data_IF_878173710419
#
_entry.id   IF_878173710419
#
_cell.length_a   1.000
_cell.length_b   1.000
_cell.length_c   1.000
_cell.angle_alpha   90.00
_cell.angle_beta   90.00
_cell.angle_gamma   90.00
#
_symmetry.space_group_name_H-M   'P 1'
#
loop_
_entity.id
_entity.type
_entity.pdbx_description
1 polymer ?
#
# COMPACT_ATOMS: atom_id res chain seq x y z
N UNK A 1 15.86 41.09 -19.84
CA UNK A 1 15.59 39.54 -19.98
C UNK A 1 15.28 39.13 -18.77
N UNK A 2 13.62 39.07 -18.56
CA UNK A 2 12.83 38.57 -17.59
C UNK A 2 12.88 36.97 -17.43
N UNK A 3 13.14 36.37 -16.93
CA UNK A 3 12.86 34.88 -16.64
C UNK A 3 11.72 35.47 -15.72
N UNK A 4 10.91 34.86 -16.03
CA UNK A 4 9.21 33.79 -16.17
C UNK A 4 9.22 32.99 -15.10
N UNK A 5 9.50 32.80 -13.49
CA UNK A 5 9.41 31.47 -13.28
C UNK A 5 7.65 31.05 -13.44
N UNK A 6 7.78 30.10 -13.92
CA UNK A 6 6.51 29.31 -14.16
C UNK A 6 6.19 28.53 -12.99
N UNK A 7 5.15 28.94 -11.56
CA UNK A 7 4.36 28.42 -10.42
C UNK A 7 3.94 27.63 -11.08
N UNK A 8 4.15 25.87 -11.20
CA UNK A 8 3.18 25.40 -11.25
C UNK A 8 2.38 24.56 -10.10
N UNK A 9 1.28 24.95 -10.10
CA UNK A 9 0.53 24.41 -8.19
C UNK A 9 0.46 22.92 -9.14
N UNK A 10 0.94 22.55 -7.84
CA UNK A 10 0.38 21.47 -7.95
C UNK A 10 -0.61 21.12 -6.60
N UNK A 11 -2.24 21.68 -6.95
CA UNK A 11 -2.66 21.63 -5.72
C UNK A 11 -3.94 20.34 -6.48
N UNK A 12 -3.69 19.06 -6.51
CA UNK A 12 -4.62 18.35 -6.90
C UNK A 12 -4.03 16.89 -6.07
N UNK A 13 -3.57 17.23 -4.60
CA UNK A 13 -3.35 15.49 -3.67
C UNK A 13 -4.52 16.03 -2.77
N UNK A 14 -5.54 16.17 -3.48
CA UNK A 14 -7.06 15.53 -1.89
C UNK A 14 -5.82 14.57 -0.60
N UNK A 15 -5.94 15.60 0.38
CA UNK A 15 -5.31 15.06 1.69
C UNK A 15 -5.40 13.38 1.81
N UNK A 16 -4.95 12.79 1.54
CA UNK A 16 -5.02 11.29 2.18
C UNK A 16 -5.22 11.26 3.47
N UNK A 17 -6.30 10.52 3.91
CA UNK A 17 -6.38 10.74 5.76
C UNK A 17 -4.74 9.65 5.74
N UNK A 18 -3.90 10.15 6.57
CA UNK A 18 -2.42 9.65 6.86
C UNK A 18 -2.94 8.86 7.38
N UNK A 19 -2.16 7.25 7.32
CA UNK A 19 -2.61 6.14 8.31
C UNK A 19 -1.26 6.31 9.30
N UNK A 20 -1.28 5.25 10.58
CA UNK A 20 -0.07 5.47 11.11
C UNK A 20 1.07 4.62 10.70
N UNK A 21 2.11 5.31 11.12
CA UNK A 21 3.28 4.81 10.88
C UNK A 21 3.87 3.51 11.89
N UNK A 22 4.33 2.59 11.87
CA UNK A 22 4.50 1.16 12.33
C UNK A 22 5.69 1.89 13.15
N UNK A 23 5.69 1.67 14.42
CA UNK A 23 6.78 1.69 15.54
C UNK A 23 7.21 0.64 15.91
N UNK A 24 8.50 0.70 16.45
CA UNK A 24 9.24 -0.22 17.39
C UNK A 24 8.57 -1.46 18.15
N UNK A 25 8.94 -2.39 17.36
CA UNK A 25 8.37 -4.10 18.26
C UNK A 25 6.51 -4.42 17.73
N UNK A 26 5.98 -3.05 16.62
CA UNK A 26 4.63 -3.37 16.28
C UNK A 26 4.90 -4.88 15.75
N UNK A 27 3.10 -5.44 15.83
CA UNK A 27 2.91 -6.64 15.25
C UNK A 27 1.68 -6.40 14.36
N UNK A 28 2.11 -6.67 12.95
CA UNK A 28 1.26 -6.05 11.91
C UNK A 28 0.86 -7.39 11.45
N UNK A 29 -0.51 -7.77 11.50
CA UNK A 29 -1.52 -8.76 10.22
C UNK A 29 -2.33 -7.75 9.09
N UNK A 30 -1.80 -8.46 8.41
CA UNK A 30 -2.09 -7.93 6.80
C UNK A 30 -3.29 -9.28 6.66
N UNK A 31 -4.54 -8.62 6.84
CA UNK A 31 -5.61 -9.51 6.41
C UNK A 31 -6.44 -9.34 4.91
N UNK A 32 -6.31 -10.09 4.16
CA UNK A 32 -6.94 -10.12 3.38
C UNK A 32 -7.59 -11.49 1.87
N UNK A 33 -7.55 -11.02 1.10
CA UNK A 33 -7.81 -12.66 -0.15
C UNK A 33 -6.61 -13.20 -0.54
N UNK A 34 -6.49 -13.79 -2.10
CA UNK A 34 -5.79 -13.82 -2.90
C UNK A 34 -4.24 -13.12 -3.01
N UNK A 35 -4.71 -11.55 -3.26
CA UNK A 35 -3.75 -10.92 -3.29
C UNK A 35 -2.63 -10.30 -2.30
N UNK A 36 -3.40 -10.16 -0.91
CA UNK A 36 -2.88 -10.18 0.25
C UNK A 36 -1.63 -11.55 0.34
N UNK A 37 -2.52 -12.34 0.07
CA UNK A 37 -1.99 -14.27 0.36
C UNK A 37 -0.58 -14.45 -0.89
N UNK A 38 -0.63 -13.78 -1.69
CA UNK A 38 0.53 -13.71 -2.98
C UNK A 38 1.59 -13.33 -1.52
N UNK A 39 1.81 -12.00 -0.78
CA UNK A 39 2.40 -11.69 -0.14
C UNK A 39 3.60 -10.49 -0.70
N UNK A 40 3.34 -10.08 -1.54
CA UNK A 40 4.61 -9.38 -2.13
C UNK A 40 4.21 -8.16 -1.94
N UNK A 41 2.93 -6.98 -1.97
CA UNK A 41 3.19 -5.43 -1.48
C UNK A 41 3.41 -5.30 0.08
N UNK A 42 2.97 -6.34 0.96
CA UNK A 42 3.35 -6.37 2.61
C UNK A 42 4.89 -6.79 2.50
N UNK A 43 5.33 -7.42 1.82
CA UNK A 43 6.78 -7.95 2.17
C UNK A 43 7.74 -6.51 1.47
N UNK A 44 7.43 -5.90 0.69
CA UNK A 44 7.95 -4.59 0.09
C UNK A 44 7.87 -3.42 1.42
N UNK A 45 6.25 -3.33 2.02
CA UNK A 45 6.51 -2.38 2.98
C UNK A 45 7.39 -3.04 4.18
N UNK A 46 7.49 -4.17 3.93
CA UNK A 46 8.62 -5.14 5.68
C UNK A 46 9.94 -4.46 5.11
N UNK A 47 10.37 -4.76 3.87
CA UNK A 47 11.78 -4.32 3.93
C UNK A 47 11.55 -2.77 3.42
N UNK A 48 11.17 -2.00 3.03
CA UNK A 48 11.32 -0.47 3.17
C UNK A 48 11.15 -0.39 4.47
N UNK A 49 10.85 -0.69 5.60
CA UNK A 49 11.05 -0.63 7.39
C UNK A 49 12.41 -1.15 7.71
N UNK A 50 12.63 -2.11 7.06
CA UNK A 50 13.86 -3.09 7.66
C UNK A 50 15.03 -2.06 6.95
N UNK A 51 15.07 -1.61 5.62
CA UNK A 51 16.07 -0.79 5.11
C UNK A 51 16.21 0.73 5.88
N UNK A 52 15.11 1.05 6.04
CA UNK A 52 15.00 2.76 6.77
C UNK A 52 14.92 2.93 8.19
N UNK A 53 15.09 1.85 8.81
CA UNK A 53 14.68 1.76 9.94
C UNK A 53 15.05 0.72 11.10
N UNK A 54 16.42 0.43 10.52
CA UNK A 54 16.78 -1.34 11.11
C UNK A 54 17.11 -1.59 12.61
N UNK A 55 17.05 -0.09 13.08
CA UNK A 55 17.36 0.05 15.00
C UNK A 55 15.45 -0.56 15.37
N UNK A 56 14.39 -0.12 14.89
CA UNK A 56 13.12 -0.57 15.26
C UNK A 56 12.27 -1.27 14.72
N UNK A 57 12.53 -2.98 14.88
CA UNK A 57 11.89 -3.81 14.41
C UNK A 57 10.80 -3.80 14.62
N UNK A 58 10.20 -4.24 13.41
CA UNK A 58 8.96 -4.72 13.44
C UNK A 58 8.56 -6.12 12.54
N UNK A 59 7.15 -6.76 13.30
CA UNK A 59 6.99 -7.78 13.19
C UNK A 59 5.79 -7.82 11.87
N UNK A 60 6.28 -8.56 10.35
CA UNK A 60 4.50 -7.82 9.19
C UNK A 60 3.87 -9.98 9.18
N UNK A 61 2.77 -9.95 9.50
CA UNK A 61 2.24 -11.43 9.27
C UNK A 61 1.37 -10.97 8.21
N UNK A 62 1.32 -12.27 7.33
CA UNK A 62 0.32 -12.59 5.89
C UNK A 62 -1.06 -13.20 6.51
N UNK A 63 -1.75 -12.82 6.90
CA UNK A 63 -3.20 -13.40 7.04
C UNK A 63 -4.73 -13.51 5.60
N UNK A 64 -3.50 -13.22 4.38
CA UNK A 64 -4.44 -13.09 3.70
C UNK A 64 -4.77 -14.73 3.12
N UNK A 65 -5.88 -15.19 2.38
CA UNK A 65 -6.36 -16.54 1.98
C UNK A 65 -6.46 -16.30 0.81
N UNK A 66 -6.77 -17.14 -0.59
CA UNK A 66 -7.11 -16.98 -1.58
C UNK A 66 -8.73 -17.70 -1.63
N UNK A 67 -9.10 -16.62 -2.81
CA UNK A 67 -10.31 -16.61 -2.87
C UNK A 67 -11.26 -15.97 -1.52
N UNK A 68 -10.71 -15.51 -0.62
CA UNK A 68 -11.85 -15.41 0.58
C UNK A 68 -13.11 -13.92 0.37
N UNK A 69 -14.60 -13.85 0.75
CA UNK A 69 -14.68 -12.66 0.88
C UNK A 69 -14.94 -12.06 2.62
N UNK A 70 -15.94 -11.00 2.71
CA UNK A 70 -15.80 -10.71 3.94
C UNK A 70 -16.54 -11.87 5.18
N UNK A 71 -17.33 -12.62 4.23
CA UNK A 71 -17.90 -13.60 5.27
C UNK A 71 -16.76 -14.58 5.45
N UNK A 72 -16.49 -14.98 4.72
CA UNK A 72 -15.02 -15.66 5.18
C UNK A 72 -13.95 -16.01 6.03
N UNK A 73 -13.14 -13.84 5.85
CA UNK A 73 -12.57 -13.45 6.82
C UNK A 73 -13.29 -13.28 8.40
N UNK A 74 -14.63 -13.00 8.09
CA UNK A 74 -15.50 -12.84 9.53
C UNK A 74 -15.05 -14.01 10.92
N UNK A 75 -15.30 -15.18 10.16
CA UNK A 75 -15.04 -16.63 10.54
C UNK A 75 -13.78 -17.15 11.20
N UNK A 76 -12.77 -16.46 10.47
CA UNK A 76 -11.46 -16.59 11.12
C UNK A 76 -10.74 -15.77 12.03
N UNK A 77 -11.45 -14.62 12.37
CA UNK A 77 -10.94 -13.64 12.99
C UNK A 77 -10.11 -13.26 14.25
N UNK A 78 -11.04 -14.45 15.11
CA UNK A 78 -10.33 -15.21 16.43
C UNK A 78 -9.29 -15.95 16.33
N UNK A 79 -9.00 -17.30 15.50
CA UNK A 79 -8.25 -17.69 15.31
C UNK A 79 -6.67 -17.34 14.66
N UNK A 80 -6.97 -17.28 13.62
CA UNK A 80 -6.07 -16.75 12.79
C UNK A 80 -5.46 -15.11 12.75
N UNK A 81 -6.37 -14.56 13.15
CA UNK A 81 -5.66 -12.89 13.42
C UNK A 81 -5.59 -12.49 14.98
N UNK A 82 -6.15 -12.64 16.05
CA UNK A 82 -6.98 -12.28 16.99
C UNK A 82 -5.67 -13.05 17.73
N UNK A 83 -5.33 -14.31 17.71
CA UNK A 83 -4.28 -15.01 18.59
C UNK A 83 -2.85 -14.50 17.90
N UNK A 84 -2.88 -14.40 16.86
CA UNK A 84 -1.43 -13.90 16.48
C UNK A 84 -0.87 -12.37 17.20
N UNK A 85 -1.71 -12.08 18.56
CA UNK A 85 -1.89 -10.49 19.26
C UNK A 85 -1.28 -9.52 18.13
N UNK A 86 -2.34 -9.02 17.24
CA UNK A 86 -1.75 -8.07 16.51
C UNK A 86 -1.67 -6.98 17.45
N UNK A 87 -0.71 -5.83 17.11
CA UNK A 87 -0.65 -3.95 17.57
C UNK A 87 -1.57 -3.40 16.37
N UNK A 88 -1.70 -3.85 15.59
CA UNK A 88 -1.61 -3.41 14.16
C UNK A 88 -2.72 -4.16 13.12
N UNK A 89 -3.83 -3.73 12.97
CA UNK A 89 -4.51 -4.90 11.57
C UNK A 89 -5.11 -4.21 10.57
N UNK A 90 -4.36 -5.08 9.36
CA UNK A 90 -4.96 -4.25 7.90
C UNK A 90 -6.10 -4.89 7.84
N UNK A 91 -7.15 -4.45 6.87
CA UNK A 91 -8.32 -5.55 6.63
C UNK A 91 -8.30 -4.85 4.92
N UNK A 92 -8.70 -5.87 3.49
CA UNK A 92 -8.90 -5.59 2.41
C UNK A 92 -10.03 -6.39 2.27
N UNK A 93 -11.08 -6.16 1.30
CA UNK A 93 -11.58 -7.24 1.09
C UNK A 93 -12.47 -6.22 -0.22
N UNK A 94 -12.95 -7.19 -0.78
CA UNK A 94 -14.47 -6.78 -1.85
C UNK A 94 -14.18 -7.75 -3.50
N UNK A 95 -12.72 -8.14 -3.86
CA UNK A 95 -12.77 -8.55 -5.12
C UNK A 95 -13.85 -10.12 -5.33
N UNK A 96 -13.24 -10.68 -4.60
CA UNK A 96 -14.08 -12.16 -4.49
C UNK A 96 -15.74 -11.78 -4.21
N UNK A 97 -16.05 -10.95 -2.80
CA UNK A 97 -17.37 -10.98 -2.71
C UNK A 97 -18.10 -10.13 -3.51
N UNK A 98 -17.86 -9.85 -4.55
CA UNK A 98 -18.68 -9.17 -5.68
C UNK A 98 -18.74 -10.29 -6.81
N UNK A 99 -18.17 -11.45 -6.28
CA UNK A 99 -18.47 -12.73 -7.45
C UNK A 99 -17.59 -12.24 -8.75
N UNK A 100 -17.85 -13.23 -9.72
CA UNK A 100 -17.53 -12.93 -11.27
C UNK A 100 -18.25 -13.45 -12.45
N UNK A 101 -18.86 -14.60 -12.03
CA UNK A 101 -19.88 -15.63 -13.27
C UNK A 101 -21.34 -14.38 -13.44
N UNK A 102 -21.91 -13.67 -11.94
CA UNK A 102 -22.78 -12.97 -12.56
C UNK A 102 -22.70 -11.86 -13.89
N UNK A 103 -21.18 -11.54 -13.47
CA UNK A 103 -21.25 -10.84 -15.04
C UNK A 103 -21.08 -11.30 -16.08
N UNK A 104 -20.60 -12.04 -16.53
CA UNK A 104 -20.51 -13.08 -17.67
C UNK A 104 -21.94 -13.39 -18.10
N UNK A 105 -22.74 -13.12 -17.57
CA UNK A 105 -24.50 -13.56 -18.57
C UNK A 105 -25.21 -12.97 -18.44
N UNK A 106 -24.76 -11.18 -17.92
CA UNK A 106 -25.67 -10.07 -18.31
C UNK A 106 -26.72 -9.94 -17.29
N UNK A 107 -26.70 -10.86 -16.29
CA UNK A 107 -27.65 -10.56 -15.29
C UNK A 107 -27.16 -9.75 -14.05
N UNK A 108 -26.10 -8.99 -13.97
CA UNK A 108 -25.30 -8.87 -12.85
C UNK A 108 -26.11 -7.72 -12.59
N UNK A 109 -27.17 -6.76 -12.29
CA UNK A 109 -27.18 -5.75 -11.85
C UNK A 109 -27.54 -6.32 -10.27
N UNK A 110 -28.94 -7.41 -9.85
CA UNK A 110 -29.76 -7.46 -8.69
C UNK A 110 -28.77 -8.40 -8.28
N UNK A 111 -28.03 -9.33 -8.70
CA UNK A 111 -27.14 -10.50 -8.18
C UNK A 111 -25.73 -9.60 -7.33
N UNK A 112 -25.73 -8.58 -8.15
CA UNK A 112 -24.05 -7.71 -8.04
C UNK A 112 -24.97 -7.04 -6.55
N UNK A 113 -25.99 -6.52 -6.82
CA UNK A 113 -26.24 -5.45 -4.87
C UNK A 113 -26.85 -6.66 -4.08
N UNK A 114 -27.06 -7.76 -4.22
CA UNK A 114 -26.90 -9.08 -3.28
C UNK A 114 -26.01 -9.39 -2.86
N UNK A 115 -24.66 -9.58 -3.85
CA UNK A 115 -23.40 -9.97 -3.17
C UNK A 115 -22.69 -8.48 -2.35
N UNK A 116 -22.82 -7.43 -3.07
CA UNK A 116 -22.49 -6.30 -1.88
C UNK A 116 -23.52 -6.22 -0.75
N UNK A 117 -24.70 -6.51 -0.31
CA UNK A 117 -25.30 -6.58 0.68
C UNK A 117 -24.61 -7.76 1.58
N UNK A 118 -24.49 -8.82 1.07
CA UNK A 118 -23.72 -10.18 2.17
C UNK A 118 -22.38 -9.67 2.57
N UNK A 119 -21.49 -8.57 1.84
CA UNK A 119 -20.31 -8.20 1.91
C UNK A 119 -20.22 -7.13 3.01
N UNK A 120 -21.56 -6.50 2.71
CA UNK A 120 -21.19 -4.96 3.97
C UNK A 120 -21.82 -5.43 5.36
N UNK A 121 -22.62 -6.28 5.52
CA UNK A 121 -23.54 -7.14 6.48
C UNK A 121 -22.62 -8.25 7.08
N UNK A 122 -21.87 -8.94 6.56
CA UNK A 122 -20.22 -9.85 7.10
C UNK A 122 -19.15 -8.64 7.61
N UNK A 123 -19.21 -7.51 7.07
CA UNK A 123 -18.25 -6.22 7.34
C UNK A 123 -18.78 -5.61 8.77
N UNK A 124 -19.99 -5.64 9.06
CA UNK A 124 -20.36 -5.20 10.11
C UNK A 124 -20.28 -5.89 11.30
N UNK A 125 -19.92 -7.21 11.52
CA UNK A 125 -19.63 -7.97 12.24
C UNK A 125 -17.95 -7.87 12.78
N UNK A 126 -17.51 -8.01 11.85
CA UNK A 126 -15.63 -7.63 11.64
C UNK A 126 -15.46 -6.14 12.13
N UNK A 127 -16.20 -5.54 11.68
CA UNK A 127 -16.01 -4.00 11.96
C UNK A 127 -16.59 -3.94 13.60
N UNK A 128 -17.33 -4.68 14.36
CA UNK A 128 -17.88 -4.76 15.56
C UNK A 128 -16.87 -5.45 16.60
N UNK A 129 -16.30 -6.34 16.40
CA UNK A 129 -15.24 -7.59 16.54
C UNK A 129 -13.78 -6.80 16.77
N UNK A 130 -13.44 -5.80 15.58
CA UNK A 130 -12.75 -4.71 15.52
C UNK A 130 -12.73 -3.55 16.44
N UNK A 131 -14.02 -3.01 16.89
CA UNK A 131 -14.39 -2.13 17.51
C UNK A 131 -13.83 -2.79 19.17
N UNK A 132 -14.29 -4.38 19.26
CA UNK A 132 -14.11 -4.41 20.47
C UNK A 132 -12.43 -4.83 20.93
N UNK A 133 -11.44 -4.46 20.01
CA UNK A 133 -10.18 -4.62 20.16
C UNK A 133 -9.61 -2.85 19.83
N UNK A 134 -9.89 -2.14 21.08
CA UNK A 134 -9.78 -0.86 21.18
C UNK A 134 -8.12 -0.86 20.87
N UNK A 135 -7.14 -1.20 21.55
CA UNK A 135 -5.78 -1.57 21.90
C UNK A 135 -4.91 -1.53 20.18
N UNK A 136 -5.88 -1.99 19.19
CA UNK A 136 -4.93 -2.63 17.82
C UNK A 136 -5.59 -1.29 17.41
N UNK A 137 -4.15 -0.78 16.22
CA UNK A 137 -4.28 -0.19 15.28
C UNK A 137 -5.22 -0.48 14.47
N UNK A 138 -6.23 0.00 13.06
CA UNK A 138 -6.77 -0.60 12.27
C UNK A 138 -6.86 0.17 11.09
N UNK A 139 -6.53 -0.19 10.01
CA UNK A 139 -6.20 0.45 8.70
C UNK A 139 -7.53 -0.56 7.54
N UNK A 140 -8.18 0.10 6.99
CA UNK A 140 -8.91 -0.08 6.30
C UNK A 140 -8.17 0.21 4.42
N UNK A 141 -8.26 -1.06 4.23
CA UNK A 141 -7.34 -0.78 2.37
C UNK A 141 -8.64 -1.51 1.39
N UNK A 142 -9.04 -0.18 0.62
CA UNK A 142 -9.81 0.09 -0.75
C UNK A 142 -8.96 -0.82 -1.24
N UNK A 143 -9.25 -1.98 -2.18
CA UNK A 143 -8.19 -3.23 -2.58
C UNK A 143 -8.07 -2.43 -4.36
N UNK A 144 -7.27 -3.31 -4.55
CA UNK A 144 -6.88 -3.29 -6.38
C UNK A 144 -7.91 -3.22 -7.41
N UNK A 145 -7.68 -2.73 -8.35
CA UNK A 145 -9.28 -2.57 -9.23
C UNK A 145 -9.00 -4.20 -9.70
N UNK A 146 -10.13 -4.54 -10.33
CA UNK A 146 -10.18 -5.19 -11.38
C UNK A 146 -9.84 -4.16 -12.43
N UNK A 147 -9.30 -5.19 -13.34
CA UNK A 147 -8.82 -3.81 -15.11
C UNK A 147 -10.03 -4.46 -15.97
N UNK A 148 -11.00 -3.56 -16.29
CA UNK A 148 -11.99 -3.41 -17.29
C UNK A 148 -11.28 -2.34 -18.46
N UNK A 149 -10.15 -2.30 -18.37
CA UNK A 149 -9.65 -1.38 -19.23
C UNK A 149 -8.89 -1.33 -20.31
N UNK A 150 -7.47 -2.41 -20.33
CA UNK A 150 -6.72 -2.94 -20.91
C UNK A 150 -6.97 -4.02 -21.62
N UNK A 151 -6.83 -3.73 -22.91
CA UNK A 151 -6.96 -4.37 -24.19
C UNK A 151 -5.81 -6.23 -24.54
N UNK A 152 -5.39 -6.27 -23.35
CA UNK A 152 -4.45 -7.46 -23.29
C UNK A 152 -5.46 -8.53 -24.00
N UNK A 153 -6.78 -8.45 -23.19
CA UNK A 153 -7.15 -10.12 -24.01
C UNK A 153 -8.85 -9.68 -24.10
N UNK A 154 -9.66 -10.31 -24.65
CA UNK A 154 -11.15 -9.87 -24.95
C UNK A 154 -12.22 -10.33 -23.84
N UNK A 155 -11.29 -11.34 -22.64
CA UNK A 155 -12.59 -11.78 -21.53
C UNK A 155 -12.47 -10.22 -20.77
N UNK A 156 -13.15 -9.41 -20.32
CA UNK A 156 -13.90 -8.24 -19.57
C UNK A 156 -15.04 -8.53 -19.11
N UNK A 157 -15.21 -8.62 -17.40
CA UNK A 157 -16.48 -8.47 -16.60
C UNK A 157 -16.84 -7.25 -16.68
N UNK A 158 -17.65 -6.64 -17.27
CA UNK A 158 -18.00 -4.81 -17.29
C UNK A 158 -19.17 -4.98 -15.97
N UNK A 159 -18.42 -3.49 -15.64
CA UNK A 159 -19.18 -3.02 -14.02
C UNK A 159 -18.29 -3.48 -12.65
N UNK A 160 -17.83 -4.81 -13.06
CA UNK A 160 -17.23 -5.55 -11.96
C UNK A 160 -16.08 -4.64 -10.84
N UNK A 161 -15.67 -3.62 -11.18
CA UNK A 161 -14.91 -2.85 -10.71
C UNK A 161 -16.26 -2.01 -10.20
N UNK A 162 -16.82 -1.35 -10.93
CA UNK A 162 -18.08 -0.61 -10.10
C UNK A 162 -18.56 -1.42 -8.95
N UNK A 163 -18.58 -2.36 -8.80
CA UNK A 163 -19.29 -3.19 -7.35
C UNK A 163 -18.12 -3.05 -6.34
N UNK A 164 -17.11 -3.41 -6.81
CA UNK A 164 -15.95 -3.30 -5.81
C UNK A 164 -15.64 -2.08 -5.28
N UNK A 165 -16.14 -0.76 -5.79
CA UNK A 165 -15.75 0.72 -5.52
C UNK A 165 -17.20 1.05 -4.48
N UNK A 166 -18.72 0.02 -4.64
CA UNK A 166 -19.37 0.17 -3.27
C UNK A 166 -19.16 0.06 -2.45
N UNK A 167 -17.87 -1.25 -2.31
CA UNK A 167 -17.59 -1.36 -0.91
C UNK A 167 -16.63 -1.08 -0.53
N UNK A 168 -15.50 -0.20 -1.21
CA UNK A 168 -14.68 0.74 -0.80
C UNK A 168 -15.24 1.66 -0.39
N UNK A 169 -16.37 2.53 -0.87
CA UNK A 169 -16.66 3.25 -0.23
C UNK A 169 -17.42 3.29 0.79
N UNK A 170 -17.90 2.05 1.29
CA UNK A 170 -18.51 1.73 2.79
C UNK A 170 -17.64 1.25 3.26
N UNK A 171 -16.03 0.59 3.42
CA UNK A 171 -14.91 0.73 3.93
C UNK A 171 -14.24 2.46 4.60
N UNK A 172 -14.17 3.12 3.36
CA UNK A 172 -14.02 4.19 3.31
C UNK A 172 -14.46 5.29 4.91
N UNK A 173 -16.15 4.93 4.30
CA UNK A 173 -16.85 5.97 5.51
C UNK A 173 -16.84 5.05 7.07
N UNK A 174 -16.99 3.59 7.02
CA UNK A 174 -16.43 3.09 8.52
C UNK A 174 -15.28 3.52 8.79
N UNK A 175 -14.19 3.74 8.08
CA UNK A 175 -12.75 4.26 8.36
C UNK A 175 -13.38 5.84 9.56
N UNK A 176 -13.54 6.47 8.26
CA UNK A 176 -14.22 7.63 8.74
C UNK A 176 -14.64 7.92 10.09
N UNK A 177 -15.76 6.95 10.09
CA UNK A 177 -16.81 6.74 11.11
C UNK A 177 -16.15 6.35 12.25
N UNK A 178 -15.11 5.35 12.70
CA UNK A 178 -14.63 4.88 13.70
C UNK A 178 -13.03 5.71 13.87
N UNK A 179 -12.50 6.87 13.24
CA UNK A 179 -11.24 7.31 13.62
C UNK A 179 -10.27 6.06 12.93
N UNK A 180 -10.42 5.23 12.12
CA UNK A 180 -9.57 4.36 11.32
C UNK A 180 -8.51 5.04 10.00
N UNK A 181 -7.77 4.07 10.12
CA UNK A 181 -6.93 4.49 9.00
C UNK A 181 -7.33 3.90 7.76
N UNK A 182 -7.72 4.54 6.73
CA UNK A 182 -7.94 4.18 5.31
C UNK A 182 -6.89 4.60 4.25
N UNK A 183 -6.56 3.64 3.36
CA UNK A 183 -5.89 3.53 1.98
C UNK A 183 -6.43 3.14 0.86
N UNK A 184 -6.77 4.25 0.10
CA UNK A 184 -7.52 3.93 -1.91
C UNK A 184 -6.13 3.26 -2.75
N UNK A 185 -6.03 1.66 -2.75
CA UNK A 185 -5.58 1.05 -3.86
C UNK A 185 -6.04 1.32 -5.44
N UNK A 186 -7.54 1.61 -5.23
CA UNK A 186 -8.51 1.17 -6.27
C UNK A 186 -7.78 2.28 -7.56
N UNK A 187 -8.44 3.35 -7.12
CA UNK A 187 -8.48 4.73 -7.70
C UNK A 187 -7.29 5.26 -8.10
N UNK A 188 -6.16 5.02 -7.94
CA UNK A 188 -4.98 5.49 -7.79
C UNK A 188 -3.97 4.50 -8.87
N UNK A 189 -4.60 3.37 -8.64
CA UNK A 189 -3.86 2.27 -9.43
C UNK A 189 -4.54 2.27 -10.94
N UNK A 190 -5.88 2.28 -11.05
CA UNK A 190 -6.76 2.55 -12.38
C UNK A 190 -6.24 4.18 -12.95
N UNK A 191 -5.70 5.19 -12.07
CA UNK A 191 -5.25 6.44 -12.99
C UNK A 191 -3.96 5.91 -13.78
N UNK A 192 -2.92 5.63 -13.13
CA UNK A 192 -1.55 4.88 -13.31
C UNK A 192 -2.07 4.08 -15.28
N UNK A 193 -2.73 3.13 -14.90
CA UNK A 193 -3.26 2.17 -16.01
C UNK A 193 -3.82 2.95 -17.21
N UNK A 194 -4.97 3.93 -16.52
CA UNK A 194 -5.53 4.91 -17.96
C UNK A 194 -4.69 5.59 -18.94
N UNK A 195 -3.75 6.11 -17.87
CA UNK A 195 -2.31 6.89 -18.43
C UNK A 195 -1.41 6.01 -19.26
N UNK A 196 -1.03 5.06 -19.05
CA UNK A 196 -0.25 4.29 -19.36
C UNK A 196 -0.92 3.62 -20.75
N UNK A 197 -1.87 3.41 -21.02
CA UNK A 197 -2.79 2.71 -21.97
C UNK A 197 -3.37 4.07 -22.76
N UNK A 198 -2.59 5.07 -22.85
CA UNK A 198 -2.57 6.15 -23.53
C UNK A 198 -1.26 5.58 -24.96
N UNK A 199 -0.28 5.31 -24.49
CA UNK A 199 0.76 4.83 -25.32
C UNK A 199 0.95 3.10 -25.54
N UNK A 200 0.51 2.26 -24.60
CA UNK A 200 0.25 0.95 -24.67
C UNK A 200 -1.11 0.17 -24.37
N UNK A 201 -2.08 0.16 -25.44
CA UNK A 201 -3.78 -0.31 -24.42
C UNK A 201 -3.25 -1.47 -23.66
N UNK A 202 -2.38 -2.11 -23.78
CA UNK A 202 -2.39 -3.68 -23.64
C UNK A 202 -1.33 -3.48 -22.40
N UNK A 203 -1.46 -2.22 -21.82
CA UNK A 203 -0.85 -2.23 -20.50
C UNK A 203 -2.06 -2.13 -19.38
N UNK A 204 -1.56 -3.45 -18.29
CA UNK A 204 -2.20 -3.64 -17.18
C UNK A 204 -0.93 -4.11 -16.12
N UNK A 205 -2.04 -3.59 -14.60
CA UNK A 205 -0.70 -4.19 -13.84
C UNK A 205 -1.54 -5.95 -13.19
N UNK A 206 -2.20 -6.28 -14.27
CA UNK A 206 -2.86 -7.74 -13.64
C UNK A 206 -2.77 -8.49 -15.06
N UNK A 207 -1.32 -8.52 -15.67
CA UNK A 207 -1.62 -9.34 -17.30
C UNK A 207 -2.22 -10.94 -17.18
N UNK A 208 -2.40 -11.33 -16.13
CA UNK A 208 -2.79 -12.87 -16.16
C UNK A 208 -4.00 -13.14 -16.00
N UNK A 209 -5.29 -12.25 -15.60
CA UNK A 209 -6.41 -12.38 -14.85
C UNK A 209 -7.39 -11.11 -14.74
N UNK A 210 -6.78 -10.17 -14.62
CA UNK A 210 -7.20 -8.76 -14.84
C UNK A 210 -7.43 -8.32 -13.00
N UNK A 211 -7.39 -9.79 -12.54
CA UNK A 211 -7.85 -9.30 -10.83
C UNK A 211 -6.37 -9.80 -10.15
N UNK A 212 -5.21 -10.39 -10.07
CA UNK A 212 -3.78 -10.31 -9.63
C UNK A 212 -3.07 -8.91 -9.89
N UNK A 213 -2.50 -8.33 -9.24
CA UNK A 213 -1.72 -7.21 -9.88
C UNK A 213 0.00 -8.09 -9.55
N UNK A 214 0.65 -7.78 -11.14
CA UNK A 214 1.96 -8.17 -11.23
C UNK A 214 2.89 -8.15 -9.62
N UNK A 215 3.88 -8.16 -9.89
CA UNK A 215 5.06 -7.66 -9.14
C UNK A 215 5.17 -5.85 -9.25
N UNK A 216 4.85 -5.52 -9.98
CA UNK A 216 5.02 -3.96 -10.62
C UNK A 216 3.61 -3.39 -9.83
N UNK A 217 2.78 -3.73 -10.38
CA UNK A 217 1.01 -3.96 -8.90
C UNK A 217 1.22 -3.70 -7.62
N UNK A 218 1.77 -4.30 -7.70
CA UNK A 218 2.31 -5.29 -6.55
C UNK A 218 3.16 -4.06 -5.82
N UNK A 219 4.27 -3.56 -5.99
CA UNK A 219 5.22 -2.57 -5.64
C UNK A 219 4.25 -1.43 -5.77
N UNK A 220 3.22 -0.52 -6.76
CA UNK A 220 3.03 0.29 -6.68
C UNK A 220 1.76 0.38 -5.33
N UNK A 221 1.14 -0.70 -4.85
CA UNK A 221 0.24 -0.93 -3.38
C UNK A 221 1.10 -0.81 -2.55
N UNK A 222 2.42 -0.99 -2.59
CA UNK A 222 3.29 -1.36 -1.28
C UNK A 222 3.71 0.74 -1.24
N UNK A 223 4.04 1.11 -2.03
CA UNK A 223 4.28 2.74 -2.19
C UNK A 223 2.97 3.37 -2.06
N UNK A 224 2.01 3.26 -2.49
CA UNK A 224 0.64 3.76 -1.80
C UNK A 224 0.21 3.86 -0.14
N UNK A 225 0.87 2.90 0.01
CA UNK A 225 0.51 2.50 1.29
C UNK A 225 1.73 3.31 2.49
N UNK A 226 2.78 3.13 1.82
CA UNK A 226 4.03 4.06 2.41
C UNK A 226 3.85 5.54 2.75
N UNK A 227 3.10 5.92 1.14
CA UNK A 227 2.55 7.46 1.03
C UNK A 227 1.60 7.41 1.96
N UNK A 228 0.98 6.96 2.62
CA UNK A 228 -0.36 6.40 3.11
C UNK A 228 0.39 7.22 4.39
N UNK A 229 1.50 6.41 5.00
CA UNK A 229 2.21 6.70 6.30
C UNK A 229 3.29 8.17 6.46
N UNK A 230 3.31 8.59 5.04
CA UNK A 230 3.76 10.00 4.69
C UNK A 230 5.51 9.72 4.64
N UNK A 231 5.22 8.57 4.27
CA UNK A 231 6.97 7.77 4.37
C UNK A 231 7.49 8.09 2.87
N UNK A 232 5.96 8.45 2.23
CA UNK A 232 7.31 8.70 0.36
C UNK A 232 7.96 9.82 0.36
N UNK A 233 9.07 10.07 -0.28
CA UNK A 233 10.01 10.95 -0.62
C UNK A 233 11.05 11.34 0.83
N UNK A 234 10.84 10.51 1.53
CA UNK A 234 11.94 10.70 2.55
C UNK A 234 13.72 10.18 2.24
N UNK A 235 13.95 11.43 2.62
CA UNK A 235 16.02 11.29 2.33
C UNK A 235 16.45 10.00 3.11
N UNK A 236 16.82 9.51 1.78
CA UNK A 236 17.65 7.81 3.43
C UNK A 236 18.24 7.84 4.19
N UNK A 237 19.71 9.70 3.28
CA UNK A 237 20.59 10.02 4.30
C UNK A 237 20.95 11.71 3.64
N UNK A 238 21.37 12.70 3.91
CA UNK A 238 22.08 13.44 3.69
C UNK A 238 23.65 13.95 4.84
N UNK A 239 24.37 14.83 3.87
CA UNK A 239 25.19 15.29 4.79
C UNK A 239 25.70 16.25 3.92
N UNK A 240 26.09 17.64 4.46
CA UNK A 240 26.56 18.78 3.92
C UNK A 240 28.13 19.06 4.59
N UNK A 241 28.94 19.21 4.12
CA UNK A 241 30.15 19.71 4.45
C UNK A 241 30.65 21.05 3.90
N UNK A 242 31.08 21.65 5.03
CA UNK A 242 31.81 23.04 5.10
C UNK A 242 33.69 22.25 4.16
N UNK A 243 33.56 22.59 2.71
CA UNK A 243 35.19 22.13 2.39
C UNK A 243 36.24 23.10 2.96
N UNK A 244 36.18 24.39 2.99
CA UNK A 244 36.63 25.31 3.19
C UNK A 244 37.35 25.09 5.07
N UNK A 245 36.68 24.78 5.74
CA UNK A 245 36.85 24.81 7.24
C UNK A 245 36.82 23.26 7.59
N UNK A 246 36.85 21.99 6.49
CA UNK A 246 36.99 20.77 6.86
C UNK A 246 36.00 20.49 8.10
N UNK A 247 34.44 20.98 8.16
CA UNK A 247 33.73 20.61 8.95
C UNK A 247 32.22 19.95 8.71
N UNK A 248 31.85 19.26 9.03
CA UNK A 248 30.40 18.39 9.21
C UNK A 248 29.48 20.01 9.37
N UNK A 249 28.55 20.30 8.27
CA UNK A 249 27.86 21.59 8.57
C UNK A 249 26.67 20.38 9.17
N UNK A 250 25.49 20.02 8.63
CA UNK A 250 24.88 19.11 8.61
C UNK A 250 24.77 17.43 8.21
N UNK A 251 23.96 16.13 9.29
CA UNK A 251 23.72 15.28 8.61
C UNK A 251 22.67 15.40 9.06
N UNK A 252 21.91 14.03 8.70
CA UNK A 252 20.55 13.26 8.80
C UNK A 252 20.93 12.01 8.50
N UNK A 253 20.42 10.27 9.31
CA UNK A 253 20.55 8.98 9.28
C UNK A 253 21.96 8.81 8.75
N UNK A 254 22.85 9.36 9.16
CA UNK A 254 24.27 9.23 9.22
C UNK A 254 25.31 9.73 10.27
N UNK A 255 26.48 9.04 10.10
CA UNK A 255 27.77 9.58 10.97
C UNK A 255 28.51 9.79 10.41
N UNK A 256 29.28 10.88 10.22
CA UNK A 256 30.65 10.89 9.49
C UNK A 256 31.63 11.32 10.21
N UNK A 257 32.65 10.48 10.53
CA UNK A 257 34.27 10.34 10.91
C UNK A 257 35.26 10.85 10.70
N UNK A 258 36.26 10.71 11.16
CA UNK A 258 38.20 10.97 10.41
C UNK A 258 37.54 11.83 9.32
N UNK A 259 36.86 12.93 9.07
CA UNK A 259 37.15 14.00 8.00
C UNK A 259 38.48 14.63 8.13
N UNK A 260 39.24 14.70 7.14
CA UNK A 260 40.27 15.34 6.25
C UNK A 260 40.42 15.87 5.27
N UNK A 261 41.28 17.04 5.02
CA UNK A 261 41.57 17.73 3.96
C UNK A 261 42.47 17.44 4.01
N UNK A 262 43.46 17.34 2.15
CA UNK A 262 44.56 17.18 1.55
C UNK A 262 44.43 17.55 0.17
N UNK A 263 44.99 18.89 0.34
CA UNK A 263 45.37 19.99 -1.03
C UNK A 263 43.43 19.52 -0.93
N UNK A 264 42.89 19.15 -2.57
CA UNK A 264 41.61 19.95 -3.13
C UNK A 264 40.97 18.43 -2.74
N UNK A 265 41.29 17.42 -1.78
CA UNK A 265 40.52 16.47 -1.33
C UNK A 265 40.04 15.86 -0.12
N UNK A 266 38.86 16.32 0.45
CA UNK A 266 38.35 15.38 1.26
C UNK A 266 37.98 14.16 1.30
N UNK A 267 38.53 13.24 2.57
CA UNK A 267 38.33 12.06 3.05
C UNK A 267 37.69 11.74 4.40
N UNK A 268 36.87 11.12 4.48
CA UNK A 268 35.64 10.71 5.90
C UNK A 268 35.07 9.43 5.75
N UNK A 269 34.99 8.57 6.84
CA UNK A 269 33.87 7.94 7.33
C UNK A 269 32.91 8.13 7.26
N UNK A 270 32.27 7.15 7.01
CA UNK A 270 30.42 7.24 6.88
C UNK A 270 29.90 5.95 6.66
N UNK A 271 29.40 6.17 8.35
CA UNK A 271 28.65 5.32 8.58
C UNK A 271 26.99 5.42 8.43
N UNK A 272 25.84 4.90 7.61
CA UNK A 272 24.75 4.78 7.11
C UNK A 272 23.82 4.25 8.13
N UNK A 273 22.68 4.60 8.59
CA UNK A 273 21.73 4.44 10.19
C UNK A 273 20.99 3.87 9.02
N UNK A 274 20.28 4.37 7.87
CA UNK A 274 19.47 3.66 6.86
C UNK A 274 19.98 3.50 5.57
N UNK A 275 19.59 2.61 4.63
CA UNK A 275 19.87 2.18 3.47
C UNK A 275 18.86 2.48 2.68
N UNK A 276 19.22 2.76 1.13
CA UNK A 276 18.45 2.80 0.10
C UNK A 276 17.34 1.37 0.13
N UNK A 277 16.22 1.81 -0.48
CA UNK A 277 15.39 0.61 -0.60
C UNK A 277 15.89 -0.10 -2.16
N UNK A 278 16.00 -1.39 -1.98
CA UNK A 278 16.84 -2.10 -3.12
C UNK A 278 16.01 -2.29 -4.36
N UNK A 279 16.00 -2.29 -5.67
CA UNK A 279 15.63 -1.99 -6.76
C UNK A 279 15.86 -2.78 -7.74
N UNK A 280 16.63 -3.64 -7.15
CA UNK A 280 17.35 -5.05 -8.42
C UNK A 280 17.64 -6.13 -7.00
N UNK A 281 17.62 -7.22 -7.47
CA UNK A 281 18.52 -8.14 -6.66
C UNK A 281 19.91 -8.41 -6.55
N UNK A 282 20.92 -7.28 -7.72
CA UNK A 282 22.06 -7.05 -7.59
C UNK A 282 22.50 -6.03 -6.50
N UNK A 283 21.71 -5.23 -5.67
CA UNK A 283 21.99 -4.99 -4.45
C UNK A 283 21.69 -5.65 -2.99
N UNK A 284 21.23 -6.96 -3.20
CA UNK A 284 21.47 -7.87 -2.26
C UNK A 284 22.21 -9.13 -1.68
N UNK A 285 23.44 -8.70 -2.88
CA UNK A 285 24.47 -9.30 -2.52
C UNK A 285 25.87 -8.90 -1.40
#
# INVERSE_FOLDING_TARGET
>A
MLLSLVYINCDYLQAQTTIPRFEEGERVVFVGNSITHGGHYHSFIWLYYMTRFPDKPITIMNAGIGGESAWDMKDRLDYDVFNRKPTYVTLTFGMNGTAYDIYMKGEAKELSEQRIAKSLESYQEIEERLLAKNKIKKVLIGGSPYDETSRFNNFILHNKNNAILKIIDAQRTSAKKNGWGFVDFNQPMREICRKEQEADSTFTFCRIDRIHPDNDGQMVMAYLFLKAQGLAGDEVSSVSIDAHHSSVITHKNCKISKLKKSGADLTFDYLAYALPYPVSYTHLR
#
